data_IF_396296508268
#
_entry.id   IF_396296508268
#
_cell.length_a   1.000
_cell.length_b   1.000
_cell.length_c   1.000
_cell.angle_alpha   90.00
_cell.angle_beta   90.00
_cell.angle_gamma   90.00
#
_symmetry.space_group_name_H-M   'P 1'
#
loop_
_entity.id
_entity.type
_entity.pdbx_description
1 polymer ?
#
# COMPACT_ATOMS: atom_id res chain seq x y z
N UNK A 1 11.89 10.30 -14.47
CA UNK A 1 11.09 9.60 -14.19
C UNK A 1 9.47 9.69 -14.22
N UNK A 2 8.76 9.23 -15.32
CA UNK A 2 7.72 9.11 -15.90
C UNK A 2 6.62 10.22 -15.36
N UNK A 3 6.02 10.58 -16.60
CA UNK A 3 4.69 11.26 -16.75
C UNK A 3 3.35 10.74 -16.88
N UNK A 4 3.25 9.88 -16.96
CA UNK A 4 2.25 8.64 -17.01
C UNK A 4 1.30 8.54 -15.59
N UNK A 5 0.19 8.04 -15.57
CA UNK A 5 -0.73 7.67 -14.86
C UNK A 5 -0.09 6.96 -13.91
N UNK A 6 0.02 7.17 -12.55
CA UNK A 6 0.33 6.63 -11.44
C UNK A 6 -0.72 5.23 -10.89
N UNK A 7 0.58 4.61 -10.62
CA UNK A 7 -0.27 3.34 -9.86
C UNK A 7 0.21 2.64 -9.08
N UNK A 8 -0.54 3.20 -7.74
CA UNK A 8 0.56 2.42 -6.28
C UNK A 8 0.43 0.80 -6.42
N UNK A 9 -0.42 0.29 -6.90
CA UNK A 9 -0.56 -1.10 -6.58
C UNK A 9 0.30 -2.33 -7.20
N UNK A 10 0.60 -1.74 -8.55
CA UNK A 10 1.41 -2.08 -9.58
C UNK A 10 2.88 -2.44 -8.84
N UNK A 11 3.58 -0.74 -8.18
CA UNK A 11 4.50 -0.60 -7.74
C UNK A 11 4.67 -1.35 -6.81
N UNK A 12 3.77 -1.23 -5.96
CA UNK A 12 3.99 -1.96 -4.54
C UNK A 12 4.06 -3.22 -4.69
N UNK A 13 3.31 -4.06 -5.56
CA UNK A 13 3.25 -5.53 -5.97
C UNK A 13 5.15 -5.77 -6.74
N UNK A 14 5.57 -4.73 -7.68
CA UNK A 14 7.30 -4.70 -7.94
C UNK A 14 8.02 -4.94 -7.15
N UNK A 15 7.88 -3.65 -6.31
CA UNK A 15 9.00 -3.09 -5.21
C UNK A 15 8.72 -4.83 -3.95
N UNK A 16 7.45 -5.14 -3.55
CA UNK A 16 7.43 -6.55 -2.66
C UNK A 16 8.88 -7.75 -3.40
N UNK A 17 8.18 -7.76 -4.84
CA UNK A 17 8.98 -8.86 -5.46
C UNK A 17 10.23 -8.66 -5.81
N UNK A 18 10.92 -7.41 -5.92
CA UNK A 18 12.23 -7.20 -6.18
C UNK A 18 13.20 -6.93 -4.78
N UNK A 19 12.47 -6.33 -3.73
CA UNK A 19 12.93 -6.31 -2.46
C UNK A 19 13.32 -7.63 -1.75
N UNK A 20 12.44 -9.41 -2.17
CA UNK A 20 12.74 -10.09 -1.30
C UNK A 20 13.68 -10.88 -2.41
N UNK A 21 13.94 -10.48 -3.64
CA UNK A 21 15.39 -11.01 -3.86
C UNK A 21 16.46 -11.26 -3.26
N UNK A 22 16.48 -9.27 -2.20
CA UNK A 22 17.72 -9.39 -1.97
C UNK A 22 17.86 -9.29 -0.34
N UNK A 23 16.63 -9.20 0.13
CA UNK A 23 16.36 -9.55 1.73
C UNK A 23 15.30 -10.71 1.80
N UNK A 24 15.86 -11.69 2.67
CA UNK A 24 14.88 -12.68 3.27
C UNK A 24 14.03 -11.93 4.56
N UNK A 25 12.82 -11.40 3.78
CA UNK A 25 11.94 -10.25 4.81
C UNK A 25 11.22 -11.41 5.70
N UNK A 26 10.35 -11.48 6.84
CA UNK A 26 9.30 -12.06 6.93
C UNK A 26 8.16 -10.76 7.38
N UNK A 27 8.61 -9.32 7.29
CA UNK A 27 7.57 -8.40 7.62
C UNK A 27 8.19 -7.51 6.33
N UNK A 28 6.90 -6.96 5.59
CA UNK A 28 7.13 -5.88 4.90
C UNK A 28 5.95 -4.65 5.15
N UNK A 29 6.56 -3.66 4.88
CA UNK A 29 5.83 -2.20 5.38
C UNK A 29 5.48 -1.32 4.34
N UNK A 30 4.24 -1.61 3.66
CA UNK A 30 4.22 0.08 2.40
C UNK A 30 3.52 1.18 3.27
N UNK A 31 4.59 2.19 2.50
CA UNK A 31 4.34 3.38 3.31
C UNK A 31 4.47 4.09 2.28
N UNK A 32 3.49 5.39 2.54
CA UNK A 32 3.68 6.57 1.56
C UNK A 32 4.71 7.84 2.26
N UNK A 33 5.24 8.43 1.15
CA UNK A 33 6.68 9.25 1.52
C UNK A 33 6.57 10.19 2.27
N UNK A 34 5.46 10.72 2.45
CA UNK A 34 4.78 12.30 2.34
C UNK A 34 4.15 11.74 4.27
N UNK A 35 4.32 10.74 4.83
CA UNK A 35 3.57 10.53 6.17
C UNK A 35 5.17 10.28 7.25
N UNK A 36 5.29 11.10 8.34
CA UNK A 36 6.43 10.60 9.12
C UNK A 36 5.64 10.67 10.54
N UNK A 37 5.90 9.41 11.21
CA UNK A 37 5.74 9.47 12.34
C UNK A 37 6.11 10.09 13.73
N UNK A 38 5.00 10.38 14.28
CA UNK A 38 5.19 11.25 15.66
C UNK A 38 5.76 10.84 17.02
N UNK A 39 5.39 9.35 16.79
CA UNK A 39 5.81 8.95 18.39
C UNK A 39 6.23 7.52 17.64
N UNK A 40 7.72 7.40 18.44
CA UNK A 40 8.76 6.13 17.86
C UNK A 40 7.86 5.18 19.56
N UNK A 41 6.76 4.74 19.37
CA UNK A 41 6.14 3.90 20.09
C UNK A 41 5.36 3.03 19.18
N UNK A 42 5.16 4.01 17.95
CA UNK A 42 4.38 3.16 16.80
C UNK A 42 5.06 2.09 16.26
N UNK A 43 5.77 1.40 16.83
CA UNK A 43 6.95 0.63 16.51
C UNK A 43 6.78 -0.37 14.70
N UNK A 44 7.39 -0.49 14.16
CA UNK A 44 7.52 -0.91 12.53
C UNK A 44 7.86 -2.22 12.62
N UNK A 45 6.84 -3.03 13.17
CA UNK A 45 7.00 -4.63 13.09
C UNK A 45 5.93 -5.41 12.88
N UNK A 46 5.94 -6.00 12.75
CA UNK A 46 4.69 -6.99 12.11
C UNK A 46 3.88 -7.20 13.24
N UNK A 47 2.54 -7.75 12.98
CA UNK A 47 1.80 -8.26 13.89
C UNK A 47 0.95 -9.45 13.47
N UNK A 48 0.29 -10.05 14.47
CA UNK A 48 -0.41 -11.34 13.88
C UNK A 48 -1.49 -11.18 12.78
N UNK A 49 -2.02 -9.66 12.49
CA UNK A 49 -2.40 -9.83 12.16
C UNK A 49 -2.15 -8.04 10.99
N UNK A 50 -3.14 -8.57 9.61
CA UNK A 50 -1.66 -7.06 9.27
C UNK A 50 -2.21 -5.69 9.48
N UNK A 51 -0.98 -4.62 10.16
CA UNK A 51 -0.99 -3.73 10.80
C UNK A 51 -1.19 -2.49 10.11
N UNK A 52 -2.43 -1.48 10.00
CA UNK A 52 -2.74 -0.23 9.72
C UNK A 52 -1.61 0.84 10.90
N UNK A 53 -0.86 1.60 10.14
CA UNK A 53 -0.08 2.54 11.31
C UNK A 53 -0.40 3.91 11.40
N UNK A 54 -1.17 3.94 10.10
CA UNK A 54 -1.32 5.62 9.99
C UNK A 54 -2.94 6.55 10.59
N UNK A 55 -3.52 6.25 11.17
CA UNK A 55 -4.62 5.98 12.06
C UNK A 55 -5.19 7.75 12.16
N UNK A 56 -4.03 8.53 13.14
CA UNK A 56 -4.02 9.66 13.40
C UNK A 56 -3.35 10.44 12.18
N UNK A 57 -3.31 11.07 11.08
CA UNK A 57 -3.12 11.67 10.31
C UNK A 57 -3.21 13.20 10.53
N UNK A 58 -2.54 14.23 10.83
CA UNK A 58 -2.57 15.86 11.02
C UNK A 58 -3.62 16.29 10.14
N UNK A 59 -3.64 16.06 8.71
CA UNK A 59 -4.38 16.86 7.18
C UNK A 59 -6.01 16.32 7.80
N UNK A 60 -6.24 14.98 8.46
CA UNK A 60 -7.33 15.14 9.12
C UNK A 60 -7.83 15.03 10.58
N UNK A 61 -6.99 15.84 10.98
CA UNK A 61 -7.50 16.32 12.40
C UNK A 61 -6.80 14.84 13.35
N UNK A 62 -6.14 13.69 12.86
CA UNK A 62 -5.80 12.90 13.74
C UNK A 62 -7.03 12.10 13.85
N UNK A 63 -8.45 11.99 13.43
CA UNK A 63 -9.02 10.93 13.17
C UNK A 63 -9.15 10.63 12.13
N UNK A 64 -9.76 9.11 12.13
CA UNK A 64 -9.28 8.36 11.02
C UNK A 64 -10.60 8.52 10.09
N UNK A 65 -10.44 8.79 9.42
CA UNK A 65 -12.17 9.18 8.70
C UNK A 65 -12.78 8.17 8.02
N UNK A 66 -12.76 7.05 7.97
CA UNK A 66 -13.83 5.66 7.91
C UNK A 66 -12.70 4.24 8.46
N UNK A 67 -13.71 3.30 8.53
CA UNK A 67 -12.83 2.35 9.62
C UNK A 67 -12.31 1.15 8.36
N UNK A 68 -12.77 1.46 6.93
CA UNK A 68 -12.53 0.51 6.06
C UNK A 68 -10.95 1.11 5.44
N UNK A 69 -10.61 2.06 6.10
CA UNK A 69 -9.48 2.98 5.07
C UNK A 69 -7.98 2.41 6.10
N UNK A 70 -7.33 1.94 4.93
CA UNK A 70 -5.69 1.53 5.42
C UNK A 70 -4.56 2.20 4.30
N UNK A 71 -5.05 3.29 4.00
CA UNK A 71 -4.29 3.79 2.88
C UNK A 71 -2.90 4.68 4.20
N UNK A 72 -2.22 5.48 3.16
CA UNK A 72 -0.48 5.75 4.30
C UNK A 72 0.14 4.66 4.21
N UNK A 73 -0.13 3.70 5.80
CA UNK A 73 0.93 3.30 6.56
C UNK A 73 0.79 1.75 6.42
N UNK A 74 0.99 0.33 5.78
CA UNK A 74 0.34 -0.83 6.00
C UNK A 74 0.79 -1.49 5.78
N UNK A 75 1.27 -2.81 7.11
CA UNK A 75 2.08 -3.43 7.41
C UNK A 75 1.89 -5.09 7.42
N UNK A 76 2.52 -6.12 6.60
CA UNK A 76 2.20 -7.68 6.47
C UNK A 76 3.33 -8.46 6.59
N UNK A 77 3.23 -9.43 8.15
CA UNK A 77 3.56 -10.73 7.89
C UNK A 77 4.11 -10.82 6.12
N UNK A 78 4.78 -11.54 5.26
CA UNK A 78 5.37 -11.55 4.11
C UNK A 78 4.06 -12.49 3.83
N UNK A 79 4.13 -13.38 4.28
CA UNK A 79 3.02 -14.85 3.87
C UNK A 79 1.54 -14.09 3.80
N UNK A 80 1.23 -13.41 4.55
CA UNK A 80 -0.07 -12.76 4.67
C UNK A 80 0.01 -11.77 3.07
N UNK A 81 0.75 -10.89 3.20
CA UNK A 81 0.32 -10.30 1.67
C UNK A 81 0.71 -11.19 0.84
N UNK A 82 1.21 -12.13 0.20
CA UNK A 82 1.11 -13.27 -0.76
C UNK A 82 -0.25 -13.88 -0.49
N UNK A 83 -0.72 -13.94 0.64
CA UNK A 83 -2.33 -14.68 0.96
C UNK A 83 -3.40 -13.46 0.05
N UNK A 84 -3.33 -12.67 0.18
CA UNK A 84 -4.19 -11.50 0.05
C UNK A 84 -4.06 -11.18 -1.42
N UNK A 85 -2.88 -12.05 -2.04
CA UNK A 85 -2.73 -12.13 -3.37
C UNK A 85 -2.38 -10.27 -3.64
N UNK A 86 -1.43 -9.87 -2.86
CA UNK A 86 -1.18 -8.25 -3.05
C UNK A 86 -2.01 -7.16 -3.35
N UNK A 87 -1.20 -6.17 -3.89
CA UNK A 87 -2.44 -5.10 -4.45
C UNK A 87 -3.10 -4.78 -5.86
N UNK A 88 -4.29 -4.90 -6.17
CA UNK A 88 -4.67 -4.57 -7.57
C UNK A 88 -3.85 -3.97 -8.51
N UNK A 89 -3.70 -4.53 -9.29
CA UNK A 89 -3.20 -4.13 -10.69
C UNK A 89 -3.78 -3.20 -11.34
N UNK A 90 -5.09 -2.92 -11.24
CA UNK A 90 -5.85 -2.05 -12.00
C UNK A 90 -6.21 -0.77 -11.81
N UNK A 91 -5.62 0.03 -10.69
CA UNK A 91 -5.95 1.07 -10.38
C UNK A 91 -4.91 1.70 -10.60
N UNK A 92 -5.31 2.63 -11.97
CA UNK A 92 -4.48 3.91 -12.40
C UNK A 92 -5.23 5.21 -12.18
N UNK A 93 -4.45 6.07 -11.10
CA UNK A 93 -4.75 6.83 -10.93
C UNK A 93 -5.30 7.09 -8.99
N UNK A 94 -5.67 8.35 -8.51
CA UNK A 94 -5.41 8.42 -7.24
C UNK A 94 -7.12 7.96 -6.89
N UNK A 95 -7.23 6.80 -5.52
CA UNK A 95 -8.69 6.35 -5.31
C UNK A 95 -9.11 5.07 -5.19
N UNK A 96 -9.30 4.09 -4.25
CA UNK A 96 -9.76 3.05 -3.91
C UNK A 96 -9.16 1.82 -4.05
N UNK A 97 -7.79 2.36 -4.00
CA UNK A 97 -6.53 0.98 -3.90
C UNK A 97 -6.59 0.47 -2.86
N UNK A 98 -6.98 1.32 -1.56
CA UNK A 98 -6.70 1.08 -0.64
C UNK A 98 -7.51 0.43 0.13
N UNK A 99 -8.92 0.53 -0.27
CA UNK A 99 -10.27 0.25 0.29
C UNK A 99 -10.77 -1.27 -0.47
N UNK A 100 -9.67 -1.31 -1.95
CA UNK A 100 -9.71 -2.90 -2.48
C UNK A 100 -8.58 -3.69 -1.27
N UNK A 101 -7.56 -3.03 -0.87
CA UNK A 101 -6.84 -3.91 -0.07
C UNK A 101 -7.36 -4.33 1.19
N UNK A 102 -8.01 -3.09 1.66
CA UNK A 102 -8.81 -4.32 2.89
C UNK A 102 -10.10 -5.28 2.83
N UNK A 103 -10.85 -4.93 1.61
CA UNK A 103 -11.69 -6.05 0.91
C UNK A 103 -10.90 -7.12 0.65
N UNK A 104 -9.60 -7.16 0.64
CA UNK A 104 -8.70 -8.74 -0.07
C UNK A 104 -8.43 -9.03 1.47
N UNK A 105 -8.04 -8.34 2.54
CA UNK A 105 -7.46 -8.33 3.70
C UNK A 105 -8.74 -9.64 4.75
N UNK A 106 -9.77 -8.95 4.09
CA UNK A 106 -11.17 -9.74 4.94
C UNK A 106 -11.86 -10.37 4.23
N UNK A 107 -11.25 -10.80 3.07
CA UNK A 107 -11.80 -11.80 2.01
C UNK A 107 -11.63 -12.93 2.51
N UNK A 108 -9.90 -13.28 3.09
CA UNK A 108 -8.95 -14.21 3.96
C UNK A 108 -9.24 -14.40 5.34
N UNK A 109 -9.99 -13.69 5.67
CA UNK A 109 -10.55 -13.80 7.23
C UNK A 109 -9.81 -13.27 7.87
N UNK A 110 -8.72 -12.11 7.49
CA UNK A 110 -7.46 -11.46 8.04
C UNK A 110 -8.17 -10.66 8.68
N UNK A 111 -8.06 -9.87 9.75
CA UNK A 111 -8.20 -8.28 10.72
C UNK A 111 -7.25 -7.45 10.47
N UNK A 112 -7.82 -6.01 9.88
CA UNK A 112 -6.95 -5.08 10.36
C UNK A 112 -6.26 -5.06 12.05
N UNK A 113 -5.19 -4.88 12.34
CA UNK A 113 -4.84 -4.46 13.25
C UNK A 113 -4.63 -3.26 13.68
N UNK A 114 -4.73 -1.93 14.77
CA UNK A 114 -4.89 -0.96 14.70
C UNK A 114 -3.86 -0.43 16.07
N UNK A 115 -2.88 0.12 16.19
CA UNK A 115 -2.63 0.82 17.63
C UNK A 115 -3.13 1.64 18.07
N UNK A 116 -2.91 1.90 19.74
CA UNK A 116 -3.85 3.11 20.23
C UNK A 116 -3.77 4.23 19.19
N UNK A 117 -5.03 5.10 19.03
CA UNK A 117 -4.77 6.46 18.10
C UNK A 117 -3.88 7.59 18.76
N UNK A 118 -3.43 7.76 19.93
CA UNK A 118 -2.71 8.73 20.77
C UNK A 118 -0.96 8.43 20.42
N UNK A 119 -0.83 7.08 19.68
CA UNK A 119 0.80 6.70 19.39
C UNK A 119 0.20 6.55 18.06
N UNK A 120 -0.58 6.13 17.33
CA UNK A 120 -0.47 5.90 15.50
C UNK A 120 -0.50 7.32 15.12
N UNK A 121 0.20 8.63 15.63
CA UNK A 121 -0.08 9.69 14.80
C UNK A 121 1.44 10.17 13.64
N UNK A 122 0.99 10.79 12.45
CA UNK A 122 1.67 10.97 11.29
C UNK A 122 1.54 12.27 11.20
N UNK A 123 2.81 12.82 10.71
CA UNK A 123 1.91 14.30 10.24
C UNK A 123 2.55 14.38 8.69
N UNK A 124 1.79 14.48 7.94
CA UNK A 124 1.85 14.24 6.52
C UNK A 124 2.49 16.14 5.73
N UNK A 125 3.79 15.69 4.94
CA UNK A 125 4.56 16.58 4.42
C UNK A 125 3.63 17.06 3.20
N UNK A 126 3.48 18.13 3.08
CA UNK A 126 2.36 19.08 2.05
C UNK A 126 2.58 18.96 0.91
N UNK A 127 2.20 18.29 0.26
CA UNK A 127 2.08 18.62 -1.47
C UNK A 127 0.69 18.87 -2.02
N UNK A 128 0.62 18.81 -3.12
CA UNK A 128 -0.44 18.93 -3.97
C UNK A 128 -1.34 17.77 -4.27
N UNK A 129 -2.34 17.57 -4.25
CA UNK A 129 -3.04 16.86 -4.59
C UNK A 129 -3.15 16.11 -6.37
N UNK A 130 -3.48 14.70 -5.87
CA UNK A 130 -3.45 13.88 -7.66
C UNK A 130 -4.73 14.02 -8.01
N UNK A 131 -4.45 14.27 -9.70
CA UNK A 131 -5.95 13.62 -10.17
C UNK A 131 -6.50 12.47 -10.00
N UNK A 132 -8.19 12.31 -9.33
CA UNK A 132 -8.59 11.29 -9.07
C UNK A 132 -8.61 10.10 -9.99
N UNK A 133 -8.71 9.03 -10.05
CA UNK A 133 -9.66 8.08 -11.46
C UNK A 133 -10.87 8.70 -11.25
N UNK A 134 -11.60 8.44 -12.61
CA UNK A 134 -13.26 8.33 -12.58
C UNK A 134 -13.97 7.59 -11.45
N UNK A 135 -14.84 8.20 -11.12
CA UNK A 135 -15.62 7.44 -10.05
C UNK A 135 -16.22 6.49 -10.50
N UNK A 136 -17.08 6.16 -11.19
CA UNK A 136 -17.59 5.10 -12.13
C UNK A 136 -16.64 4.00 -12.13
N UNK A 137 -15.42 4.12 -12.49
CA UNK A 137 -14.51 2.86 -13.13
C UNK A 137 -13.99 2.81 -11.66
N UNK A 138 -13.41 3.27 -10.48
CA UNK A 138 -13.28 2.83 -9.32
C UNK A 138 -14.01 2.13 -8.83
N UNK A 139 -15.30 3.03 -8.38
CA UNK A 139 -16.44 1.94 -8.05
C UNK A 139 -16.73 0.28 -8.71
N UNK A 140 -16.74 0.96 -9.82
CA UNK A 140 -16.93 -1.36 -10.44
C UNK A 140 -15.70 -1.59 -10.04
N UNK A 141 -14.32 -1.42 -9.93
CA UNK A 141 -13.61 -2.46 -9.34
C UNK A 141 -13.47 -2.64 -7.98
N UNK A 142 -13.82 -1.27 -7.24
CA UNK A 142 -13.91 -1.79 -5.66
C UNK A 142 -15.61 -3.09 -5.37
N UNK A 143 -16.41 -3.15 -6.06
CA UNK A 143 -17.27 -3.81 -5.92
C UNK A 143 -17.20 -5.52 -6.31
N UNK A 144 -15.60 -5.41 -7.53
CA UNK A 144 -15.40 -6.45 -7.63
C UNK A 144 -13.97 -7.30 -6.77
N UNK A 145 -13.17 -5.86 -6.13
CA UNK A 145 -12.36 -6.42 -5.41
C UNK A 145 -12.26 -8.06 -4.63
N UNK A 146 -12.94 -8.39 -3.93
CA UNK A 146 -13.03 -9.55 -3.11
C UNK A 146 -12.71 -10.90 -4.17
N UNK A 147 -13.57 -10.87 -5.52
CA UNK A 147 -13.75 -11.97 -6.77
C UNK A 147 -12.63 -11.57 -7.71
N UNK A 148 -11.92 -10.08 -7.72
CA UNK A 148 -10.74 -9.97 -9.01
C UNK A 148 -9.49 -10.34 -7.99
N UNK A 149 -9.46 -10.21 -6.80
CA UNK A 149 -8.16 -10.60 -6.00
C UNK A 149 -7.67 -12.04 -6.59
N UNK A 150 -8.68 -12.82 -6.60
CA UNK A 150 -8.25 -14.25 -7.15
C UNK A 150 -7.35 -14.24 -8.23
N UNK A 151 -8.39 -13.18 -9.12
CA UNK A 151 -7.67 -13.35 -10.70
C UNK A 151 -6.12 -12.61 -11.16
N UNK A 152 -6.03 -11.61 -10.10
CA UNK A 152 -4.91 -10.73 -10.39
C UNK A 152 -4.70 -10.11 -8.89
N UNK A 153 -3.20 -9.72 -9.11
CA UNK A 153 -2.61 -8.83 -7.79
C UNK A 153 -0.91 -9.43 -8.15
N UNK A 154 -0.72 -9.69 -7.09
CA UNK A 154 1.06 -9.91 -6.94
C UNK A 154 1.33 -11.23 -8.13
N UNK A 155 0.54 -12.18 -8.06
CA UNK A 155 1.03 -13.15 -8.97
C UNK A 155 1.29 -12.93 -10.42
N UNK A 156 0.62 -11.58 -11.08
CA UNK A 156 0.56 -11.45 -12.57
C UNK A 156 0.37 -10.10 -12.60
N UNK A 157 1.44 -9.65 -11.56
CA UNK A 157 1.48 -8.30 -11.77
C UNK A 157 2.72 -7.90 -12.68
N UNK A 158 2.15 -6.83 -13.95
CA UNK A 158 3.13 -6.85 -15.19
C UNK A 158 3.96 -5.57 -14.64
N UNK A 159 5.87 -6.22 -14.83
CA UNK A 159 6.35 -4.94 -14.81
C UNK A 159 7.80 -5.00 -15.07
N UNK A 160 8.51 -4.08 -15.38
CA UNK A 160 10.22 -4.22 -15.68
C UNK A 160 11.18 -3.70 -15.00
N UNK A 161 12.15 -4.40 -14.54
CA UNK A 161 12.87 -3.96 -13.74
C UNK A 161 14.21 -3.07 -14.79
N UNK A 162 14.02 -1.69 -14.38
CA UNK A 162 14.83 -0.82 -15.27
C UNK A 162 16.54 -0.81 -14.36
N UNK A 163 16.35 -0.14 -13.60
CA UNK A 163 17.79 0.12 -12.69
C UNK A 163 17.65 -0.20 -11.73
N UNK A 164 18.53 -0.59 -11.08
CA UNK A 164 18.75 -0.87 -9.56
C UNK A 164 19.95 -0.03 -8.53
N UNK A 165 19.76 1.42 -8.21
CA UNK A 165 20.44 2.09 -7.45
C UNK A 165 20.79 1.57 -5.92
N UNK A 166 21.66 0.86 -5.48
CA UNK A 166 21.94 0.59 -3.98
C UNK A 166 22.44 2.02 -3.65
N UNK A 167 21.59 2.52 -2.95
CA UNK A 167 22.04 3.95 -1.90
C UNK A 167 22.66 3.90 -0.61
N UNK A 168 23.62 4.18 0.17
CA UNK A 168 23.72 4.33 1.58
C UNK A 168 22.40 4.43 2.26
N UNK A 169 21.66 4.99 2.15
CA UNK A 169 20.21 4.63 3.52
C UNK A 169 19.09 3.99 2.87
N UNK A 170 19.24 3.84 1.10
CA UNK A 170 18.14 3.18 1.00
C UNK A 170 18.49 2.61 -0.83
N UNK A 171 17.69 1.39 -1.34
CA UNK A 171 17.87 0.79 -2.21
C UNK A 171 17.05 1.80 -3.19
N UNK A 172 16.89 2.29 -4.47
CA UNK A 172 16.04 2.89 -5.61
C UNK A 172 16.22 1.68 -6.57
N UNK A 173 14.61 0.95 -6.19
CA UNK A 173 14.43 0.15 -7.69
C UNK A 173 13.73 1.12 -8.86
N UNK A 174 13.74 1.33 -10.33
CA UNK A 174 13.72 1.63 -11.11
C UNK A 174 12.49 0.74 -11.94
N UNK A 175 10.97 1.41 -11.99
CA UNK A 175 10.32 0.27 -12.38
C UNK A 175 9.97 0.45 -13.54
N UNK A 176 9.48 -0.09 -15.01
CA UNK A 176 8.63 0.28 -15.69
C UNK A 176 6.90 -0.67 -15.58
N UNK A 177 6.06 0.09 -15.40
CA UNK A 177 4.76 -0.74 -15.04
C UNK A 177 3.99 -0.78 -16.39
N UNK A 178 4.11 -0.33 -16.90
CA UNK A 178 3.21 0.07 -18.76
C UNK A 178 2.44 1.04 -18.44
N UNK A 179 1.21 1.02 -19.24
CA UNK A 179 0.57 1.71 -19.02
C UNK A 179 -0.80 1.56 -18.71
N UNK A 180 -1.70 2.18 -18.61
CA UNK A 180 -3.41 1.96 -18.26
C UNK A 180 -3.93 1.11 -19.47
#
# INVERSE_FOLDING_TARGET
FGNDTFNKGRIMNAAFREALKLFDSHCVCFHDVDLVPEDDRNMYSCTEQPKHMSIGIDKFQYILPYDGLVGGVLMFKTDQFVLVNGYSNMYWGWGAEDDDMTTRILSHGLRIYRPPSNIARYKMVKHDGRKSSEVSVRMKLLRSAAKRSKLEGLNNAQYKLVSTHIEKLFTHFIVDIGHP
#
